data_IF_599396957430
#
_entry.id   IF_599396957430
#
_cell.length_a   1.000
_cell.length_b   1.000
_cell.length_c   1.000
_cell.angle_alpha   90.00
_cell.angle_beta   90.00
_cell.angle_gamma   90.00
#
_symmetry.space_group_name_H-M   'P 1'
#
loop_
_entity.id
_entity.type
_entity.pdbx_description
1 polymer ?
#
# COMPACT_ATOMS: atom_id res chain seq x y z
N UNK A 1 -21.95 29.47 22.23
CA UNK A 1 -21.01 28.56 21.95
C UNK A 1 -21.78 27.13 22.21
N UNK A 2 -20.90 25.91 21.51
CA UNK A 2 -21.10 24.51 21.49
C UNK A 2 -20.00 24.28 21.16
N UNK A 3 -19.25 23.50 22.10
CA UNK A 3 -18.21 22.54 21.94
C UNK A 3 -18.32 21.30 22.02
N UNK A 4 -18.08 20.77 20.31
CA UNK A 4 -18.32 19.51 19.87
C UNK A 4 -16.55 18.88 19.56
N UNK A 5 -16.80 17.51 20.43
CA UNK A 5 -15.23 16.99 21.44
C UNK A 5 -14.90 16.03 20.39
N UNK A 6 -13.31 16.59 20.60
CA UNK A 6 -12.54 15.63 19.71
C UNK A 6 -12.35 14.06 20.04
N UNK A 7 -12.80 13.74 18.75
CA UNK A 7 -12.34 11.88 19.05
C UNK A 7 -11.02 11.81 19.25
N UNK A 8 -10.35 11.37 19.55
CA UNK A 8 -8.68 10.30 19.73
C UNK A 8 -8.87 9.63 18.67
N UNK A 9 -8.18 9.26 17.54
CA UNK A 9 -7.83 8.58 16.98
C UNK A 9 -6.62 7.03 17.54
N UNK A 10 -7.16 6.26 18.05
CA UNK A 10 -6.34 5.32 18.33
C UNK A 10 -5.34 4.65 17.28
N UNK A 11 -3.94 4.79 17.41
CA UNK A 11 -2.77 4.69 16.60
C UNK A 11 -2.40 3.41 17.20
N UNK A 12 -2.76 2.38 16.45
CA UNK A 12 -2.64 0.56 16.75
C UNK A 12 -1.48 0.56 15.99
N UNK A 13 0.00 0.15 17.02
CA UNK A 13 1.16 -0.33 16.60
C UNK A 13 1.37 -1.77 16.72
N UNK A 14 0.83 -2.48 15.45
CA UNK A 14 1.06 -3.69 15.64
C UNK A 14 2.57 -4.04 15.20
N UNK A 15 2.85 -4.47 16.55
CA UNK A 15 4.28 -5.18 16.46
C UNK A 15 4.76 -6.84 15.74
N UNK A 16 5.56 -7.08 14.92
CA UNK A 16 5.14 -8.28 14.09
C UNK A 16 6.33 -8.97 15.07
N UNK A 17 5.44 -9.43 15.79
CA UNK A 17 6.35 -10.95 16.46
C UNK A 17 6.25 -12.16 15.74
N UNK A 18 7.16 -12.76 15.34
CA UNK A 18 7.74 -14.45 14.74
C UNK A 18 7.45 -15.31 15.91
N UNK A 19 6.05 -15.89 15.50
CA UNK A 19 5.67 -16.97 15.91
C UNK A 19 6.59 -18.37 15.32
N UNK A 20 7.37 -18.96 15.67
CA UNK A 20 7.49 -20.20 15.18
C UNK A 20 6.87 -21.74 15.15
N UNK A 21 5.92 -21.95 14.55
CA UNK A 21 4.97 -23.19 14.66
C UNK A 21 5.74 -24.45 14.71
N UNK A 22 6.31 -24.75 15.18
CA UNK A 22 7.08 -26.43 14.76
C UNK A 22 5.49 -27.37 14.25
N UNK A 23 5.26 -27.52 12.76
CA UNK A 23 4.18 -28.28 12.10
C UNK A 23 4.68 -29.94 12.65
N UNK A 24 4.46 -30.58 13.77
CA UNK A 24 4.51 -32.20 13.92
C UNK A 24 3.53 -32.83 12.80
N UNK A 25 4.60 -33.82 12.26
CA UNK A 25 4.19 -34.61 10.99
C UNK A 25 2.98 -35.90 11.50
N UNK A 26 1.63 -35.48 11.69
CA UNK A 26 0.77 -37.20 11.66
C UNK A 26 0.31 -37.66 10.40
N UNK A 27 0.34 -38.67 10.36
CA UNK A 27 -0.30 -39.46 9.15
C UNK A 27 -1.54 -40.14 9.80
N UNK A 28 -2.13 -40.49 9.30
CA UNK A 28 -3.60 -41.04 9.46
C UNK A 28 -4.75 -40.54 8.41
N UNK A 29 -5.43 -40.74 8.05
CA UNK A 29 -5.74 -41.88 7.30
C UNK A 29 -7.38 -42.04 6.38
N UNK A 30 -7.53 -42.68 5.93
CA UNK A 30 -9.27 -42.54 4.53
C UNK A 30 -10.39 -42.11 5.05
N UNK A 31 -11.04 -41.37 4.45
CA UNK A 31 -12.06 -41.10 3.39
C UNK A 31 -13.32 -41.38 4.54
N UNK A 32 -14.36 -40.81 4.06
CA UNK A 32 -15.38 -40.43 4.00
C UNK A 32 -16.54 -39.45 3.36
N UNK A 33 -17.37 -39.16 2.58
CA UNK A 33 -18.20 -38.81 2.25
C UNK A 33 -19.16 -37.84 3.39
N UNK A 34 -19.05 -36.53 3.37
CA UNK A 34 -19.82 -35.69 4.15
C UNK A 34 -20.47 -34.31 2.99
N UNK A 35 -21.63 -34.73 2.07
CA UNK A 35 -21.99 -33.19 2.01
C UNK A 35 -22.46 -32.60 2.98
N UNK A 36 -22.11 -31.64 3.65
CA UNK A 36 -22.50 -30.33 4.56
C UNK A 36 -22.53 -28.92 3.55
N UNK A 37 -23.52 -28.72 2.77
CA UNK A 37 -24.63 -27.83 2.58
C UNK A 37 -24.32 -26.60 3.73
N UNK A 38 -23.15 -25.86 3.68
CA UNK A 38 -23.40 -24.83 4.42
C UNK A 38 -23.58 -23.64 3.29
N UNK A 39 -24.48 -22.89 3.71
CA UNK A 39 -25.05 -22.11 2.45
C UNK A 39 -24.09 -21.01 2.40
N UNK A 40 -23.02 -21.34 1.55
CA UNK A 40 -21.74 -20.60 1.15
C UNK A 40 -22.46 -19.57 -0.11
N UNK A 41 -23.44 -18.33 0.10
CA UNK A 41 -23.68 -17.59 -1.01
C UNK A 41 -22.76 -17.50 -2.14
N UNK A 42 -22.57 -17.48 -3.21
CA UNK A 42 -21.64 -17.17 -3.96
C UNK A 42 -20.66 -16.20 -3.68
N UNK A 43 -19.21 -16.74 -3.77
CA UNK A 43 -18.16 -15.85 -3.35
C UNK A 43 -18.10 -14.57 -4.34
N UNK A 44 -18.35 -13.54 -4.15
CA UNK A 44 -18.49 -12.21 -4.85
C UNK A 44 -17.39 -12.32 -5.48
N UNK A 45 -16.56 -12.54 -6.85
CA UNK A 45 -15.31 -12.37 -7.61
C UNK A 45 -15.21 -10.42 -7.53
N UNK A 46 -14.68 -10.50 -6.45
CA UNK A 46 -14.57 -8.65 -6.08
C UNK A 46 -13.30 -8.86 -6.87
N UNK A 47 -12.85 -8.08 -7.98
CA UNK A 47 -11.62 -7.47 -8.33
C UNK A 47 -10.61 -6.83 -7.24
N UNK A 48 -9.49 -6.99 -6.98
CA UNK A 48 -9.08 -7.27 -5.67
C UNK A 48 -8.33 -5.36 -5.97
N UNK A 49 -8.16 -4.98 -7.20
CA UNK A 49 -8.09 -4.01 -7.54
C UNK A 49 -8.43 -3.60 -9.01
N UNK A 50 -9.25 -1.96 -8.96
CA UNK A 50 -9.82 -1.62 -10.25
C UNK A 50 -9.46 -0.84 -11.02
N UNK A 51 -9.58 -0.81 -11.97
CA UNK A 51 -8.78 0.09 -13.57
C UNK A 51 -9.76 1.63 -13.67
N UNK A 52 -10.74 1.63 -12.76
CA UNK A 52 -11.12 3.08 -13.21
C UNK A 52 -10.08 4.28 -12.71
N UNK A 53 -10.28 5.18 -13.39
CA UNK A 53 -9.83 6.45 -13.06
C UNK A 53 -9.62 6.93 -11.40
N UNK A 54 -11.48 7.12 -10.80
CA UNK A 54 -11.82 7.40 -9.37
C UNK A 54 -11.71 5.87 -8.88
N UNK A 55 -11.26 5.29 -7.33
CA UNK A 55 -11.36 4.80 -6.66
C UNK A 55 -12.07 5.75 -4.92
N UNK A 56 -12.08 4.70 -4.53
CA UNK A 56 -12.29 5.05 -2.90
C UNK A 56 -11.41 5.12 -2.19
N UNK A 57 -10.12 4.46 -2.74
CA UNK A 57 -8.73 4.58 -2.56
C UNK A 57 -7.56 3.85 -3.62
N UNK A 58 -6.89 5.62 -3.96
CA UNK A 58 -5.53 5.18 -5.00
C UNK A 58 -4.53 5.33 -4.12
N UNK A 59 -3.96 3.95 -3.84
CA UNK A 59 -2.17 3.76 -3.90
C UNK A 59 -1.58 4.16 -4.76
N UNK A 60 -0.44 4.93 -4.24
CA UNK A 60 0.60 5.21 -5.20
C UNK A 60 1.80 4.52 -4.74
N UNK A 61 2.08 3.16 -5.13
CA UNK A 61 2.89 2.39 -5.15
C UNK A 61 4.35 2.69 -5.85
N UNK A 62 5.59 2.55 -4.76
CA UNK A 62 7.30 2.71 -5.20
C UNK A 62 8.09 1.74 -5.02
N UNK A 63 8.29 0.92 -6.02
CA UNK A 63 9.39 0.21 -6.07
C UNK A 63 10.53 0.56 -5.66
N UNK A 64 11.39 -0.12 -4.77
CA UNK A 64 12.49 -0.32 -4.37
C UNK A 64 13.97 -0.48 -5.38
N UNK A 65 15.11 -0.42 -5.28
CA UNK A 65 16.08 -0.40 -6.16
C UNK A 65 16.31 -1.62 -7.29
N UNK A 66 16.88 -1.48 -8.72
CA UNK A 66 16.74 -2.74 -9.14
C UNK A 66 15.20 -3.68 -9.43
N UNK A 67 14.35 -3.40 -9.07
CA UNK A 67 12.84 -3.76 -9.53
C UNK A 67 12.36 -3.48 -10.23
N UNK A 68 11.57 -4.59 -11.27
CA UNK A 68 11.04 -4.87 -12.56
C UNK A 68 10.05 -3.59 -12.99
N UNK A 69 9.29 -2.96 -13.85
CA UNK A 69 8.81 -2.35 -14.50
C UNK A 69 7.39 -3.13 -14.43
N UNK A 70 7.60 -3.83 -14.86
CA UNK A 70 6.04 -5.07 -15.69
C UNK A 70 5.90 -5.64 -14.82
N UNK A 71 6.65 -6.60 -14.13
CA UNK A 71 5.97 -7.31 -12.58
C UNK A 71 5.63 -7.12 -11.93
N UNK A 72 4.62 -7.25 -10.87
CA UNK A 72 3.80 -7.22 -10.05
C UNK A 72 3.71 -5.86 -9.98
N UNK A 73 3.02 -5.31 -11.39
CA UNK A 73 2.08 -3.98 -11.44
C UNK A 73 2.77 -2.71 -11.71
N UNK A 74 4.38 -3.23 -12.04
CA UNK A 74 5.38 -2.56 -11.76
C UNK A 74 5.80 -1.66 -10.29
N UNK A 75 5.15 -2.23 -8.85
CA UNK A 75 5.14 -1.91 -7.81
C UNK A 75 6.40 -2.28 -7.09
N UNK A 76 6.78 -3.39 -7.33
CA UNK A 76 7.53 -4.11 -6.70
C UNK A 76 6.94 -5.00 -5.74
N UNK A 77 7.39 -6.52 -5.01
CA UNK A 77 6.98 -7.42 -4.44
C UNK A 77 6.28 -7.10 -3.20
N UNK A 78 7.03 -6.49 -2.60
CA UNK A 78 6.80 -5.60 -1.15
C UNK A 78 5.89 -5.22 -0.84
N UNK A 79 5.52 -4.22 -1.95
CA UNK A 79 4.43 -3.11 -2.08
C UNK A 79 3.09 -3.94 -2.49
N UNK A 80 3.28 -4.63 -3.71
CA UNK A 80 2.15 -4.95 -4.11
C UNK A 80 1.41 -6.59 -2.94
N UNK A 81 2.31 -7.30 -2.02
CA UNK A 81 1.71 -7.81 -1.38
C UNK A 81 1.48 -7.44 -0.27
N UNK A 82 1.89 -6.19 0.46
CA UNK A 82 1.40 -5.06 1.44
C UNK A 82 0.14 -4.73 1.10
N UNK A 83 0.13 -4.48 0.27
CA UNK A 83 -1.55 -3.89 -0.81
C UNK A 83 -2.13 -4.47 -0.84
N UNK A 84 -1.99 -5.40 -1.31
CA UNK A 84 -2.97 -6.63 -1.61
C UNK A 84 -3.17 -7.45 -0.40
N UNK A 85 -2.92 -7.31 0.63
CA UNK A 85 -3.36 -7.54 1.93
C UNK A 85 -3.93 -6.64 2.53
N UNK A 86 -3.94 -5.15 2.72
CA UNK A 86 -4.63 -4.38 2.99
C UNK A 86 -5.98 -4.13 1.84
N UNK A 87 -6.02 -4.26 1.13
CA UNK A 87 -7.35 -4.07 -0.09
C UNK A 87 -7.88 -5.46 0.22
N UNK A 88 -7.34 -6.74 0.79
CA UNK A 88 -8.24 -7.99 1.00
C UNK A 88 -8.89 -7.55 2.43
N UNK A 89 -8.14 -6.48 3.30
CA UNK A 89 -8.64 -5.99 4.74
C UNK A 89 -9.93 -5.48 4.53
N UNK A 90 -9.80 -4.70 3.77
CA UNK A 90 -10.62 -3.87 3.39
C UNK A 90 -12.16 -3.81 2.90
N UNK A 91 -11.99 -4.84 1.73
CA UNK A 91 -13.46 -5.40 1.28
C UNK A 91 -13.72 -6.58 2.29
N UNK A 92 -13.03 -6.64 3.00
CA UNK A 92 -13.85 -7.61 4.14
C UNK A 92 -15.07 -7.01 5.05
N UNK A 93 -14.71 -5.30 5.06
CA UNK A 93 -15.19 -4.67 6.09
C UNK A 93 -15.98 -3.72 5.46
N UNK A 94 -15.98 -3.43 3.99
CA UNK A 94 -16.72 -2.81 3.31
C UNK A 94 -16.48 -3.01 1.64
N UNK A 95 -17.76 -1.96 0.96
CA UNK A 95 -17.36 -2.49 -0.68
C UNK A 95 -16.85 -1.19 -1.42
N UNK A 96 -15.38 -0.71 -0.43
CA UNK A 96 -14.62 0.16 -0.76
C UNK A 96 -13.36 -0.51 -2.36
N UNK A 97 -13.54 0.58 -3.07
CA UNK A 97 -12.56 0.12 -4.26
C UNK A 97 -11.67 0.70 -3.85
N UNK A 98 -10.11 -0.25 -4.62
CA UNK A 98 -8.89 0.15 -4.53
C UNK A 98 -8.39 0.14 -5.72
N UNK A 99 -7.59 1.16 -5.88
CA UNK A 99 -6.73 1.00 -7.38
C UNK A 99 -4.99 1.16 -6.66
N UNK A 100 -4.63 0.14 -7.53
CA UNK A 100 -2.98 0.34 -7.26
C UNK A 100 -2.22 0.74 -8.57
N UNK A 101 -1.35 2.02 -8.50
CA UNK A 101 -0.80 3.07 -9.26
C UNK A 101 0.79 2.76 -8.98
N UNK A 102 1.61 2.16 -10.07
CA UNK A 102 3.13 2.85 -9.67
C UNK A 102 3.55 3.96 -10.39
N UNK A 103 4.24 4.74 -9.45
CA UNK A 103 4.95 5.40 -9.76
C UNK A 103 6.14 5.05 -10.38
N UNK A 104 6.46 5.55 -11.83
CA UNK A 104 7.44 5.13 -13.26
C UNK A 104 8.61 6.28 -12.59
N UNK A 105 9.08 6.17 -11.52
CA UNK A 105 10.48 6.91 -11.15
C UNK A 105 11.44 5.54 -11.56
N UNK A 106 12.45 6.21 -11.59
CA UNK A 106 14.00 5.16 -12.46
C UNK A 106 13.91 3.87 -12.02
N UNK A 107 13.87 4.28 -10.42
CA UNK A 107 14.43 2.90 -9.55
C UNK A 107 15.24 1.62 -9.79
N UNK A 108 15.89 2.18 -10.88
CA UNK A 108 17.36 1.04 -11.23
C UNK A 108 18.51 1.20 -10.20
N UNK A 109 19.38 0.42 -10.21
CA UNK A 109 20.75 0.46 -9.27
C UNK A 109 21.45 2.36 -9.82
N UNK A 110 21.93 2.65 -8.74
CA UNK A 110 22.58 3.74 -8.58
C UNK A 110 23.87 3.78 -8.44
N UNK A 111 24.79 3.83 -9.38
CA UNK A 111 26.26 3.44 -8.81
C UNK A 111 26.72 4.23 -7.93
N UNK A 112 26.07 5.78 -7.38
CA UNK A 112 26.21 7.23 -7.21
C UNK A 112 24.98 7.55 -6.35
N UNK A 113 25.70 8.32 -5.25
CA UNK A 113 24.29 8.87 -4.46
C UNK A 113 23.50 10.00 -5.25
N UNK A 114 24.64 10.50 -5.48
CA UNK A 114 24.38 11.88 -6.59
C UNK A 114 23.47 11.16 -7.64
N UNK A 115 23.34 10.45 -8.18
CA UNK A 115 22.23 9.72 -9.16
C UNK A 115 20.79 8.75 -8.45
N UNK A 116 21.44 8.02 -6.90
CA UNK A 116 20.16 8.05 -5.91
C UNK A 116 19.31 8.96 -5.39
N UNK A 117 19.84 10.07 -5.40
CA UNK A 117 19.51 11.55 -4.55
C UNK A 117 18.45 11.88 -6.04
N UNK A 118 19.26 12.01 -7.11
CA UNK A 118 18.52 12.02 -8.67
C UNK A 118 16.75 11.39 -8.79
N UNK A 119 17.39 10.00 -8.43
CA UNK A 119 15.80 9.15 -8.45
C UNK A 119 14.92 9.77 -7.58
N UNK A 120 15.68 10.19 -6.24
CA UNK A 120 14.32 10.11 -5.38
C UNK A 120 13.49 11.37 -5.79
N UNK A 121 14.30 12.58 -5.93
CA UNK A 121 14.01 13.74 -6.67
C UNK A 121 12.79 13.60 -7.80
N UNK A 122 13.34 12.82 -8.79
CA UNK A 122 12.45 12.66 -9.63
C UNK A 122 10.91 11.89 -9.32
N UNK A 123 11.01 10.86 -8.36
CA UNK A 123 9.88 10.24 -8.05
C UNK A 123 9.02 11.17 -6.82
N UNK A 124 9.71 12.17 -6.49
CA UNK A 124 8.71 12.76 -5.13
C UNK A 124 7.65 13.86 -6.86
N UNK A 125 8.43 14.39 -7.84
CA UNK A 125 7.96 15.23 -8.84
C UNK A 125 7.14 14.35 -9.16
N UNK A 126 6.79 12.96 -9.56
CA UNK A 126 5.95 12.35 -10.16
C UNK A 126 4.80 12.10 -9.16
N UNK A 127 5.10 11.84 -8.06
CA UNK A 127 4.07 11.84 -6.70
C UNK A 127 3.06 12.99 -6.79
N UNK A 128 4.25 13.98 -6.59
CA UNK A 128 3.15 15.22 -6.34
C UNK A 128 2.62 15.77 -7.96
N UNK A 129 2.76 15.51 -8.97
CA UNK A 129 2.01 15.42 -10.18
C UNK A 129 0.86 15.07 -10.23
N UNK A 130 1.13 13.57 -10.08
CA UNK A 130 -0.11 12.45 -9.97
C UNK A 130 -1.10 12.60 -8.65
N UNK A 131 -0.43 13.49 -7.41
CA UNK A 131 -1.77 13.52 -6.61
C UNK A 131 -2.50 14.59 -6.45
N UNK A 132 -1.86 15.54 -7.37
CA UNK A 132 -2.36 16.92 -8.11
C UNK A 132 -3.68 16.50 -8.70
N UNK A 133 -3.23 15.92 -9.82
CA UNK A 133 -3.77 15.51 -11.59
C UNK A 133 -5.33 14.96 -10.43
N UNK A 134 -5.29 13.40 -9.79
CA UNK A 134 -6.28 12.49 -8.80
C UNK A 134 -6.83 13.23 -8.08
N UNK A 135 -6.73 14.45 -7.42
CA UNK A 135 -7.54 15.47 -6.47
C UNK A 135 -8.14 15.81 -7.11
N UNK A 136 -7.56 16.53 -8.13
CA UNK A 136 -8.39 17.91 -9.18
C UNK A 136 -9.52 16.68 -9.99
N UNK A 137 -9.45 15.44 -10.38
CA UNK A 137 -10.52 14.54 -11.09
C UNK A 137 -11.42 14.23 -9.88
N UNK A 138 -10.59 13.75 -9.12
CA UNK A 138 -11.24 12.72 -8.06
C UNK A 138 -11.80 13.21 -6.84
N UNK A 139 -12.98 14.27 -6.89
CA UNK A 139 -12.64 14.90 -5.34
C UNK A 139 -13.38 14.39 -3.79
N UNK A 140 -14.00 12.49 -4.51
CA UNK A 140 -13.71 11.57 -3.16
C UNK A 140 -12.96 10.72 -2.40
N UNK A 141 -11.69 10.60 -3.86
CA UNK A 141 -11.09 9.48 -3.55
C UNK A 141 -9.90 10.00 -2.27
N UNK A 142 -9.71 9.06 -1.51
CA UNK A 142 -8.24 8.89 -0.52
C UNK A 142 -7.06 8.24 -1.34
N UNK A 143 -5.99 9.13 -1.04
CA UNK A 143 -4.62 8.36 -0.84
C UNK A 143 -4.03 7.23 -0.38
N UNK A 144 -3.11 6.43 -0.38
CA UNK A 144 -2.39 5.90 0.29
C UNK A 144 -1.09 6.20 -0.34
N UNK A 145 0.12 6.16 0.33
CA UNK A 145 1.80 5.98 -0.39
C UNK A 145 2.27 4.92 0.49
N UNK A 146 2.98 3.68 -0.62
CA UNK A 146 3.78 2.58 0.03
C UNK A 146 4.54 2.14 -0.83
N UNK A 147 5.66 2.53 -0.44
CA UNK A 147 7.37 2.56 -0.62
C UNK A 147 8.08 1.31 0.10
N UNK A 148 9.19 0.98 -0.69
CA UNK A 148 10.00 -0.07 -0.31
C UNK A 148 11.50 0.43 -0.54
N UNK A 149 12.15 0.51 0.39
CA UNK A 149 13.55 0.54 0.12
C UNK A 149 13.90 2.26 -0.32
N UNK A 150 14.07 1.98 -1.62
CA UNK A 150 14.70 3.42 -2.48
C UNK A 150 13.02 3.77 -2.73
N UNK A 151 12.04 3.19 -3.18
CA UNK A 151 10.78 4.28 -2.81
C UNK A 151 10.20 4.36 -1.73
N UNK A 152 10.34 3.94 -0.72
CA UNK A 152 10.04 4.09 0.85
C UNK A 152 11.05 5.43 1.04
N UNK A 153 12.50 5.86 0.49
CA UNK A 153 12.61 6.84 0.69
C UNK A 153 12.15 8.09 -0.17
N UNK A 154 11.65 7.87 -1.43
CA UNK A 154 10.96 8.53 -2.03
C UNK A 154 9.37 9.16 -1.38
N UNK A 155 8.74 8.12 -0.37
CA UNK A 155 7.62 8.45 -0.22
C UNK A 155 8.30 8.97 1.41
N UNK A 156 9.01 8.55 1.76
CA UNK A 156 9.63 9.73 2.97
C UNK A 156 9.39 11.35 3.00
N UNK A 157 10.35 11.75 1.52
CA UNK A 157 10.86 12.96 1.15
C UNK A 157 9.53 13.34 0.76
N UNK A 158 8.60 12.70 0.23
CA UNK A 158 6.96 13.30 -0.36
C UNK A 158 6.44 13.63 0.65
N UNK A 159 6.25 12.86 1.53
CA UNK A 159 4.92 12.99 2.87
C UNK A 159 5.55 14.53 3.46
N UNK A 160 7.21 14.34 4.02
CA UNK A 160 7.73 15.49 4.42
C UNK A 160 6.89 17.19 3.73
N UNK A 161 6.52 16.56 2.50
CA UNK A 161 6.46 18.29 1.61
C UNK A 161 5.21 17.96 1.75
N UNK A 162 3.93 17.36 2.03
CA UNK A 162 2.67 17.34 2.04
C UNK A 162 1.95 18.85 2.46
N UNK A 163 1.35 19.63 1.71
CA UNK A 163 0.45 21.07 2.12
C UNK A 163 -0.45 19.96 3.71
N UNK A 164 -0.73 20.72 4.35
CA UNK A 164 -1.99 20.22 4.87
C UNK A 164 -3.29 19.90 4.07
N UNK A 165 -4.04 20.73 3.20
CA UNK A 165 -4.80 20.05 2.59
C UNK A 165 -4.61 19.03 1.66
N UNK A 166 -3.08 18.63 1.15
CA UNK A 166 -3.11 16.91 0.49
C UNK A 166 -2.80 16.05 1.28
N UNK A 167 -2.81 16.74 3.02
CA UNK A 167 -2.37 15.43 3.87
C UNK A 167 -3.41 14.79 4.55
N UNK A 168 -4.78 16.12 4.35
CA UNK A 168 -6.36 15.57 4.96
C UNK A 168 -6.35 14.58 3.86
N UNK A 169 -6.11 14.24 2.87
CA UNK A 169 -6.64 13.35 1.90
C UNK A 169 -5.66 11.63 1.81
N UNK A 170 -4.56 12.01 2.62
CA UNK A 170 -3.92 10.82 2.63
C UNK A 170 -4.51 10.25 3.93
N UNK A 171 -4.72 8.64 3.43
CA UNK A 171 -5.56 7.98 4.86
C UNK A 171 -4.08 6.80 5.82
N UNK A 172 -3.44 6.78 4.33
CA UNK A 172 -1.91 5.96 4.95
C UNK A 172 -0.93 6.43 3.96
N UNK A 173 0.27 6.20 4.87
CA UNK A 173 1.82 6.00 4.26
C UNK A 173 2.18 4.63 4.99
N UNK A 174 2.97 3.66 4.28
CA UNK A 174 3.22 2.65 4.54
C UNK A 174 5.04 2.60 3.91
N UNK A 175 5.99 2.64 4.62
CA UNK A 175 7.06 2.97 4.59
C UNK A 175 8.19 1.61 5.02
N UNK A 176 8.32 0.53 3.69
CA UNK A 176 9.18 -0.62 4.15
C UNK A 176 10.22 -0.56 3.98
N UNK A 177 11.51 -0.80 5.11
CA UNK A 177 13.19 -0.71 4.86
C UNK A 177 13.34 0.49 4.45
N UNK A 178 12.48 1.65 5.67
CA UNK A 178 12.60 3.18 5.01
C UNK A 178 14.47 3.53 5.25
N UNK A 179 15.57 3.71 4.45
CA UNK A 179 16.80 3.95 4.68
C UNK A 179 16.63 5.03 5.45
N UNK A 180 15.95 6.16 5.55
CA UNK A 180 16.19 7.30 6.13
C UNK A 180 15.83 6.72 7.72
N UNK A 181 14.77 5.62 8.56
CA UNK A 181 14.46 5.45 9.46
C UNK A 181 14.91 4.31 10.15
N UNK A 182 16.25 4.74 10.76
CA UNK A 182 16.70 3.33 11.70
C UNK A 182 16.27 3.37 12.86
N UNK A 183 15.59 2.51 13.20
CA UNK A 183 15.23 2.46 14.94
C UNK A 183 16.37 2.35 15.62
N UNK A 184 16.66 3.18 16.92
CA UNK A 184 18.07 3.16 17.43
C UNK A 184 17.72 2.05 18.78
#
# INVERSE_FOLDING_TARGET
MTARGRRLLNVVVLGVGVALILFVASRAGSSSNGSSTNGSGPARDVPLFVRTTCADVVVLGLRGSGQSTTASKGVGNEVLASVSAMATQLHRRSDATVRLEAVPFPANYAPTLARYISHIKQGKKLMATRLTELSARCKDTSFAFVGFSQGANVVHNFSADLTAAQARRVAVVAMIADPVKNPA
#
